data_IF_778553629279
#
_entry.id   IF_778553629279
#
_cell.length_a   1.000
_cell.length_b   1.000
_cell.length_c   1.000
_cell.angle_alpha   90.00
_cell.angle_beta   90.00
_cell.angle_gamma   90.00
#
_symmetry.space_group_name_H-M   'P 1'
#
loop_
_entity.id
_entity.type
_entity.pdbx_description
1 polymer ?
#
# COMPACT_ATOMS: atom_id res chain seq x y z
N UNK A 1 11.39 0.25 15.63
CA UNK A 1 11.72 -0.56 15.68
C UNK A 1 12.55 -0.66 14.06
N UNK A 2 13.80 -1.29 13.87
CA UNK A 2 14.24 -1.44 12.74
C UNK A 2 13.73 -2.31 11.85
N UNK A 3 13.83 -2.00 10.42
CA UNK A 3 13.09 -2.27 8.84
C UNK A 3 13.22 -4.04 9.43
N UNK A 4 14.38 -4.30 9.48
CA UNK A 4 14.83 -5.80 9.17
C UNK A 4 14.11 -7.01 10.64
N UNK A 5 14.22 -6.25 11.85
CA UNK A 5 13.45 -6.62 13.21
C UNK A 5 11.84 -6.95 12.54
N UNK A 6 11.13 -6.01 11.98
CA UNK A 6 9.97 -6.32 11.28
C UNK A 6 9.66 -7.01 10.93
N UNK A 7 10.48 -7.22 9.28
CA UNK A 7 10.28 -8.12 8.25
C UNK A 7 10.54 -9.73 9.08
N UNK A 8 11.37 -9.93 9.79
CA UNK A 8 11.59 -11.05 10.62
C UNK A 8 10.47 -11.77 11.45
N UNK A 9 9.82 -10.59 11.96
CA UNK A 9 8.37 -11.17 12.80
C UNK A 9 7.77 -11.20 12.17
N UNK A 10 7.14 -10.78 10.74
CA UNK A 10 6.43 -11.07 9.69
C UNK A 10 6.48 -12.07 9.20
N UNK A 11 7.64 -12.68 8.74
CA UNK A 11 7.89 -13.80 8.32
C UNK A 11 7.81 -15.25 9.16
N UNK A 12 7.99 -14.83 10.88
CA UNK A 12 7.38 -16.13 11.55
C UNK A 12 5.97 -15.89 11.88
N UNK A 13 5.44 -14.96 11.39
CA UNK A 13 4.05 -14.74 11.97
C UNK A 13 3.31 -15.68 10.91
N UNK A 14 3.92 -16.00 9.67
CA UNK A 14 3.59 -16.07 8.19
C UNK A 14 3.60 -17.53 8.34
N UNK A 15 4.67 -17.97 8.83
CA UNK A 15 4.69 -19.02 8.48
C UNK A 15 3.86 -20.23 9.82
N UNK A 16 4.18 -19.58 11.15
CA UNK A 16 3.15 -19.70 11.88
C UNK A 16 1.32 -20.16 11.22
N UNK A 17 1.01 -18.89 10.85
CA UNK A 17 -0.35 -19.11 10.88
C UNK A 17 -0.89 -18.93 9.37
N UNK A 18 -0.09 -18.90 8.41
CA UNK A 18 -0.26 -19.04 6.84
C UNK A 18 -1.09 -18.27 6.24
N UNK A 19 -2.01 -17.31 6.93
CA UNK A 19 -1.64 -16.11 6.48
C UNK A 19 -1.96 -15.24 7.57
N UNK A 20 -1.84 -13.91 7.10
CA UNK A 20 -2.24 -12.92 8.77
C UNK A 20 -2.98 -11.74 7.69
N UNK A 21 -3.90 -11.50 8.85
CA UNK A 21 -4.83 -9.87 8.10
C UNK A 21 -4.12 -8.34 8.60
N UNK A 22 -4.18 -7.94 7.32
CA UNK A 22 -2.88 -6.53 7.53
C UNK A 22 -3.53 -5.56 8.62
N UNK A 23 -4.48 -5.75 9.41
CA UNK A 23 -5.44 -5.39 10.26
C UNK A 23 -4.38 -5.36 11.50
N UNK A 24 -4.05 -7.04 11.61
CA UNK A 24 -3.31 -7.59 13.30
C UNK A 24 -1.40 -7.00 12.72
N UNK A 25 -1.07 -6.35 12.01
CA UNK A 25 0.06 -6.00 11.66
C UNK A 25 0.03 -4.56 12.08
N UNK A 26 -0.79 -4.18 11.39
CA UNK A 26 -1.26 -2.85 11.86
C UNK A 26 -1.32 -2.45 13.48
N UNK A 27 -1.87 -3.38 14.31
CA UNK A 27 -2.06 -3.08 15.35
C UNK A 27 -0.67 -3.60 16.38
N UNK A 28 -0.19 -5.00 15.85
CA UNK A 28 1.40 -5.41 16.10
C UNK A 28 2.35 -3.91 16.20
N UNK A 29 2.44 -3.65 15.42
CA UNK A 29 3.51 -2.64 15.03
C UNK A 29 2.87 -1.04 15.47
N UNK A 30 1.54 -0.78 15.96
CA UNK A 30 0.83 0.26 16.20
C UNK A 30 0.97 1.74 15.08
N UNK A 31 0.74 0.57 13.71
CA UNK A 31 0.90 1.53 12.48
C UNK A 31 -0.09 2.23 11.88
N UNK A 32 -0.32 2.58 11.48
CA UNK A 32 -1.84 3.19 10.25
C UNK A 32 -1.84 2.69 8.94
N UNK A 33 -2.95 1.92 8.09
CA UNK A 33 -2.79 1.21 7.69
C UNK A 33 -2.48 2.56 6.06
N UNK A 34 -1.26 2.39 5.53
CA UNK A 34 -0.78 3.45 4.75
C UNK A 34 -0.84 2.93 3.30
N UNK A 35 -1.58 3.50 2.19
CA UNK A 35 -1.80 2.69 0.54
C UNK A 35 -1.53 3.45 0.00
N UNK A 36 -0.66 3.34 -1.17
CA UNK A 36 -0.23 3.84 -2.33
C UNK A 36 -1.17 3.50 -3.59
N UNK A 37 -1.93 4.32 -3.69
CA UNK A 37 -2.91 4.26 -4.99
C UNK A 37 -2.58 5.01 -6.31
N UNK A 38 -2.87 4.16 -7.35
CA UNK A 38 -3.00 5.02 -8.60
C UNK A 38 -3.93 5.90 -9.28
N UNK A 39 -5.08 4.81 -8.62
CA UNK A 39 -6.21 4.97 -9.02
C UNK A 39 -7.09 5.81 -8.08
N UNK A 40 -7.67 6.78 -8.86
CA UNK A 40 -8.53 8.07 -8.45
C UNK A 40 -9.57 7.39 -7.99
N UNK A 41 -10.71 6.51 -8.74
CA UNK A 41 -11.80 6.36 -7.88
C UNK A 41 -11.81 5.37 -6.59
N UNK A 42 -10.65 4.29 -6.72
CA UNK A 42 -10.57 3.72 -5.33
C UNK A 42 -9.85 4.90 -4.49
N UNK A 43 -9.36 5.54 -4.32
CA UNK A 43 -8.82 6.09 -3.57
C UNK A 43 -9.58 7.18 -2.67
N UNK A 44 -10.19 7.59 -3.50
CA UNK A 44 -11.86 8.17 -3.54
C UNK A 44 -12.85 7.72 -2.49
N UNK A 45 -12.81 6.65 -3.06
CA UNK A 45 -13.85 5.45 -1.65
C UNK A 45 -13.14 5.21 -0.35
N UNK A 46 -11.63 4.99 -0.38
CA UNK A 46 -11.07 4.58 0.67
C UNK A 46 -11.08 5.79 1.34
N UNK A 47 -10.65 7.13 1.10
CA UNK A 47 -10.83 8.55 2.03
C UNK A 47 -11.64 8.62 2.88
N UNK A 48 -12.81 7.78 2.93
CA UNK A 48 -13.74 7.72 4.07
C UNK A 48 -13.35 7.08 5.53
N UNK A 49 -12.29 6.17 5.25
CA UNK A 49 -11.80 5.14 6.03
C UNK A 49 -10.98 5.81 7.23
N UNK A 50 -11.42 5.98 8.53
CA UNK A 50 -10.69 6.50 10.03
C UNK A 50 -9.60 5.89 10.30
N UNK A 51 -9.43 4.40 9.44
CA UNK A 51 -7.78 4.36 9.35
C UNK A 51 -6.87 3.66 9.02
N UNK A 52 -7.21 4.60 7.63
CA UNK A 52 -6.56 4.63 6.34
C UNK A 52 -5.91 6.06 6.00
N UNK A 53 -4.30 5.98 5.87
CA UNK A 53 -3.98 7.16 5.24
C UNK A 53 -3.78 6.46 3.61
N UNK A 54 -4.10 7.20 2.70
CA UNK A 54 -4.49 7.05 1.37
C UNK A 54 -3.41 8.30 0.93
N UNK A 55 -2.60 7.50 -0.06
CA UNK A 55 -1.68 8.10 -0.53
C UNK A 55 -1.96 8.06 -1.95
N UNK A 56 -2.38 8.87 -2.57
CA UNK A 56 -2.64 9.23 -4.25
C UNK A 56 -0.88 9.44 -4.65
N UNK A 57 -0.75 8.80 -5.72
CA UNK A 57 0.49 8.87 -6.80
C UNK A 57 0.32 10.35 -7.29
N UNK A 58 1.06 11.14 -7.60
CA UNK A 58 0.65 12.19 -8.71
C UNK A 58 1.39 11.67 -10.00
N UNK A 59 0.80 12.50 -10.87
CA UNK A 59 1.21 12.52 -12.70
C UNK A 59 -0.16 12.59 -13.61
N UNK A 60 -0.30 12.27 -14.46
CA UNK A 60 -1.23 12.15 -15.36
C UNK A 60 -2.12 11.49 -15.25
N UNK A 61 -3.41 11.67 -15.47
CA UNK A 61 -4.73 11.19 -15.57
C UNK A 61 -4.66 9.94 -16.76
N UNK A 62 -4.91 9.21 -16.91
CA UNK A 62 -5.60 7.91 -17.93
C UNK A 62 -7.14 8.09 -17.74
N UNK A 63 -7.48 9.12 -18.60
CA UNK A 63 -8.99 8.43 -18.29
C UNK A 63 -10.05 7.27 -18.81
N UNK A 64 -8.95 6.40 -19.61
CA UNK A 64 -9.56 5.17 -19.88
C UNK A 64 -10.18 4.33 -18.45
N UNK A 65 -9.14 4.58 -17.89
CA UNK A 65 -8.99 3.63 -15.95
C UNK A 65 -9.09 4.36 -14.73
N UNK A 66 -9.11 5.78 -14.80
CA UNK A 66 -9.37 6.93 -13.73
C UNK A 66 -7.92 6.77 -12.82
N UNK A 67 -6.53 5.97 -13.79
CA UNK A 67 -5.49 5.85 -13.69
C UNK A 67 -4.64 6.58 -13.71
N UNK A 68 -3.60 6.94 -12.37
CA UNK A 68 -2.50 8.18 -12.30
C UNK A 68 -0.93 7.25 -13.12
N UNK A 69 -0.75 7.82 -14.22
CA UNK A 69 0.70 7.50 -14.61
C UNK A 69 1.29 8.45 -15.43
N UNK A 70 2.59 7.54 -15.91
CA UNK A 70 3.56 8.80 -16.56
C UNK A 70 5.27 9.03 -15.53
N UNK A 71 6.05 9.37 -16.51
CA UNK A 71 7.49 9.67 -15.61
C UNK A 71 7.15 10.14 -13.73
N UNK A 72 6.34 11.19 -13.97
CA UNK A 72 6.18 11.91 -12.19
C UNK A 72 5.40 10.69 -11.51
N UNK A 73 4.33 9.80 -11.98
CA UNK A 73 4.00 8.64 -11.22
C UNK A 73 4.69 7.43 -10.81
N UNK A 74 5.76 7.41 -11.94
CA UNK A 74 6.97 6.69 -11.41
C UNK A 74 8.22 6.70 -10.63
N UNK A 75 8.57 8.25 -10.28
CA UNK A 75 9.03 8.96 -10.00
C UNK A 75 9.02 9.03 -8.48
N UNK A 76 7.51 9.27 -8.23
CA UNK A 76 6.71 9.11 -6.94
C UNK A 76 6.89 7.94 -6.15
N UNK A 77 6.12 6.86 -6.93
CA UNK A 77 6.53 5.44 -6.95
C UNK A 77 7.68 5.01 -6.07
N UNK A 78 8.98 5.05 -6.42
CA UNK A 78 10.24 4.63 -6.61
C UNK A 78 10.33 4.86 -5.03
N UNK A 79 9.84 6.42 -4.50
CA UNK A 79 10.09 6.70 -3.12
C UNK A 79 9.88 6.13 -1.82
N UNK A 80 8.96 5.01 -2.23
CA UNK A 80 8.37 4.41 -1.31
C UNK A 80 9.03 2.50 -1.26
N UNK A 81 8.73 2.73 0.35
CA UNK A 81 9.63 1.64 0.45
C UNK A 81 8.71 0.54 1.09
N UNK A 82 7.55 -0.07 0.77
CA UNK A 82 6.22 -0.74 1.75
C UNK A 82 7.04 -1.87 1.87
N UNK A 83 6.51 -2.37 3.48
CA UNK A 83 6.60 -3.16 4.52
C UNK A 83 5.87 -4.67 3.10
N UNK A 84 4.78 -4.37 2.73
CA UNK A 84 3.60 -5.05 1.62
C UNK A 84 3.28 -4.62 0.71
N UNK A 85 3.64 -5.36 -0.54
CA UNK A 85 2.67 -5.06 -2.12
C UNK A 85 2.00 -5.89 -2.42
N UNK A 86 1.03 -5.58 -2.91
CA UNK A 86 0.20 -6.57 -3.55
C UNK A 86 -0.19 -5.87 -5.19
N UNK A 87 0.10 -6.44 -6.25
CA UNK A 87 0.19 -6.00 -7.76
C UNK A 87 -1.32 -7.10 -7.77
N UNK A 88 -2.10 -6.19 -8.62
CA UNK A 88 -2.66 -7.23 -9.78
C UNK A 88 -2.51 -6.73 -11.55
N UNK A 89 -2.03 -7.52 -12.63
CA UNK A 89 -2.03 -7.16 -13.65
C UNK A 89 -2.78 -7.87 -14.49
N UNK A 90 -4.11 -6.84 -15.02
CA UNK A 90 -4.88 -7.56 -16.72
C UNK A 90 -3.97 -7.64 -17.91
N UNK A 91 -3.97 -8.41 -18.37
CA UNK A 91 -3.62 -7.99 -19.79
C UNK A 91 -4.76 -8.07 -20.34
#
# INVERSE_FOLDING_TARGET
>A
MFVQQRHQTIIQKLNKEQSIKASELMDLFGVSFEMIRRDLEFASMLSPMPHYTVVLIGGVIRNAEHSIIGDLAEQFAERFHPDLFFMSMTT
#
